data_IF_404608375437
#
_entry.id   IF_404608375437
#
_cell.length_a   1.000
_cell.length_b   1.000
_cell.length_c   1.000
_cell.angle_alpha   90.00
_cell.angle_beta   90.00
_cell.angle_gamma   90.00
#
_symmetry.space_group_name_H-M   'P 1'
#
loop_
_entity.id
_entity.type
_entity.pdbx_description
1 polymer ?
#
# COMPACT_ATOMS: atom_id res chain seq x y z
N UNK A 1 -5.08 -5.10 8.34
CA UNK A 1 -4.21 -5.90 8.41
C UNK A 1 -3.06 -6.33 7.40
N UNK A 2 -3.63 -7.14 6.01
CA UNK A 2 -2.27 -6.99 5.23
C UNK A 2 -2.03 -5.72 4.91
N UNK A 3 -2.42 -4.93 4.77
CA UNK A 3 -1.82 -3.42 4.25
C UNK A 3 -0.49 -2.71 5.22
N UNK A 4 -1.22 -2.90 6.85
CA UNK A 4 -0.02 -2.76 7.95
C UNK A 4 1.35 -4.09 8.21
N UNK A 5 1.28 -5.25 7.22
CA UNK A 5 2.41 -5.95 7.12
C UNK A 5 3.14 -5.36 5.95
N UNK A 6 2.45 -4.88 4.67
CA UNK A 6 2.99 -4.93 3.72
C UNK A 6 4.32 -3.38 4.02
N UNK A 7 3.42 -2.42 4.48
CA UNK A 7 4.01 -0.89 4.99
C UNK A 7 4.98 -1.26 6.32
N UNK A 8 5.25 -2.27 7.18
CA UNK A 8 6.09 -2.77 7.65
C UNK A 8 7.48 -3.61 7.19
N UNK A 9 6.93 -3.90 6.16
CA UNK A 9 8.07 -5.08 5.50
C UNK A 9 8.98 -3.98 4.41
N UNK A 10 7.82 -3.15 3.87
CA UNK A 10 8.49 -2.00 2.76
C UNK A 10 9.38 -0.65 3.96
N UNK A 11 9.28 -0.58 4.57
CA UNK A 11 9.56 0.86 5.39
C UNK A 11 10.81 0.19 6.17
N UNK A 12 11.24 -1.25 6.70
CA UNK A 12 11.88 -1.89 7.29
C UNK A 12 13.19 -2.41 6.42
N UNK A 13 13.14 -2.81 5.18
CA UNK A 13 14.01 -3.26 4.07
C UNK A 13 14.00 -2.90 3.14
N UNK A 14 13.33 -2.16 2.43
CA UNK A 14 13.26 -1.50 1.18
C UNK A 14 14.68 -1.13 0.77
N UNK A 15 15.24 -0.23 1.52
CA UNK A 15 16.61 0.49 1.07
C UNK A 15 17.95 -0.07 2.25
N UNK A 16 18.97 -0.65 1.82
CA UNK A 16 20.29 -1.30 2.48
C UNK A 16 21.16 -0.29 2.54
N UNK A 17 22.44 -0.34 3.17
CA UNK A 17 23.53 0.28 2.89
C UNK A 17 24.44 -0.94 2.20
N UNK A 18 25.40 -0.66 1.89
CA UNK A 18 26.70 -1.34 1.65
C UNK A 18 27.60 -1.34 2.72
N UNK A 19 28.33 -2.85 2.55
CA UNK A 19 29.25 -2.51 3.93
C UNK A 19 30.52 -1.21 3.72
N UNK A 20 30.35 -0.90 2.42
CA UNK A 20 31.92 -0.70 1.84
C UNK A 20 31.07 1.34 1.57
N UNK A 21 30.13 1.89 1.80
CA UNK A 21 29.42 2.96 1.92
C UNK A 21 28.12 3.59 2.53
N UNK A 22 28.46 4.57 3.27
CA UNK A 22 26.88 4.56 4.03
C UNK A 22 25.91 5.10 3.03
N UNK A 23 26.05 5.01 1.93
CA UNK A 23 25.11 5.60 0.81
C UNK A 23 23.41 4.58 0.89
N UNK A 24 22.57 4.91 0.89
CA UNK A 24 21.03 3.89 1.21
C UNK A 24 21.06 3.60 -0.69
N UNK A 25 20.59 2.44 -1.04
CA UNK A 25 20.37 1.77 -2.14
C UNK A 25 19.07 0.87 -2.14
N UNK A 26 17.66 1.02 -3.14
CA UNK A 26 16.97 -0.01 -3.33
C UNK A 26 17.06 -1.03 -3.38
N UNK A 27 16.74 -2.01 -2.67
CA UNK A 27 17.27 -3.38 -3.27
C UNK A 27 16.60 -4.17 -4.27
N UNK A 28 15.83 -3.62 -5.13
CA UNK A 28 15.49 -3.68 -6.09
C UNK A 28 15.93 -3.27 -7.33
N UNK A 29 17.09 -4.15 -7.69
CA UNK A 29 17.46 -3.70 -9.04
C UNK A 29 18.47 -2.29 -9.07
N UNK A 30 18.51 -1.51 -7.78
CA UNK A 30 18.99 0.04 -7.55
C UNK A 30 18.27 0.98 -7.79
N UNK A 31 16.80 0.17 -8.81
CA UNK A 31 15.51 1.44 -8.88
C UNK A 31 14.88 2.14 -8.39
N UNK A 32 15.28 3.27 -7.51
CA UNK A 32 14.36 3.82 -6.94
C UNK A 32 13.11 4.25 -6.66
N UNK A 33 12.69 4.17 -8.34
CA UNK A 33 11.41 4.28 -8.79
C UNK A 33 10.63 2.98 -8.27
N UNK A 34 10.95 1.67 -8.01
CA UNK A 34 10.36 0.52 -7.47
C UNK A 34 10.08 0.36 -5.97
N UNK A 35 11.19 0.92 -5.18
CA UNK A 35 11.10 1.11 -3.80
C UNK A 35 10.22 2.20 -3.33
N UNK A 36 10.41 3.65 -3.76
CA UNK A 36 9.00 4.43 -3.82
C UNK A 36 7.60 4.29 -4.10
N UNK A 37 7.62 3.26 -5.24
CA UNK A 37 6.61 3.14 -5.64
C UNK A 37 5.66 2.03 -4.76
N UNK A 38 6.44 1.16 -4.19
CA UNK A 38 6.26 0.26 -3.02
C UNK A 38 5.63 1.07 -1.53
N UNK A 39 6.51 1.58 -1.29
CA UNK A 39 6.81 2.61 -0.10
C UNK A 39 5.55 3.26 -0.26
N UNK A 40 4.99 4.09 -1.38
CA UNK A 40 3.65 5.09 -2.05
C UNK A 40 2.36 4.08 -1.92
N UNK A 41 2.76 3.22 -1.84
CA UNK A 41 1.54 2.63 -2.09
C UNK A 41 1.04 1.84 -0.81
N UNK A 42 1.87 1.09 -0.68
CA UNK A 42 2.16 1.06 1.40
C UNK A 42 1.34 2.45 2.41
N UNK A 43 1.81 3.11 2.54
CA UNK A 43 1.55 4.30 3.06
C UNK A 43 0.15 5.09 2.87
N UNK A 44 -0.10 4.70 1.30
CA UNK A 44 -1.74 5.47 1.08
C UNK A 44 -2.71 3.95 1.38
N UNK A 45 -2.17 2.95 1.10
CA UNK A 45 -3.29 1.50 2.19
C UNK A 45 -3.21 2.10 3.33
N UNK A 46 -2.43 2.63 3.88
CA UNK A 46 -2.45 1.87 5.37
C UNK A 46 -3.21 3.62 5.69
N UNK A 47 -3.45 4.78 5.64
CA UNK A 47 -4.25 5.72 5.61
C UNK A 47 -5.49 5.24 4.92
N UNK A 48 -5.58 4.88 3.84
CA UNK A 48 -7.31 4.10 3.90
C UNK A 48 -7.94 3.25 4.20
N UNK A 49 -6.71 2.25 5.00
CA UNK A 49 -7.46 1.42 6.07
C UNK A 49 -8.33 1.92 6.96
N UNK A 50 -7.20 3.67 7.66
CA UNK A 50 -7.49 4.17 9.17
C UNK A 50 -8.90 4.55 8.63
N UNK A 51 -9.18 5.50 7.69
CA UNK A 51 -10.60 6.71 7.01
C UNK A 51 -11.83 5.38 7.00
N UNK A 52 -11.43 3.99 6.28
CA UNK A 52 -12.53 3.25 6.08
C UNK A 52 -13.32 2.51 7.57
N UNK A 53 -11.66 2.25 8.02
CA UNK A 53 -12.10 1.90 9.61
C UNK A 53 -13.00 2.71 10.83
N UNK A 54 -12.28 3.75 10.51
CA UNK A 54 -13.35 4.94 10.71
C UNK A 54 -14.99 5.03 10.71
N UNK A 55 -14.98 5.10 9.30
CA UNK A 55 -16.55 5.15 8.72
C UNK A 55 -16.84 4.15 9.28
N UNK A 56 -16.47 2.78 9.12
CA UNK A 56 -17.14 1.18 10.33
C UNK A 56 -17.65 1.56 11.35
N UNK A 57 -16.68 2.29 12.46
CA UNK A 57 -17.08 2.32 13.36
C UNK A 57 -18.02 3.42 13.43
N UNK A 58 -18.77 4.87 12.86
CA UNK A 58 -19.57 5.21 12.67
C UNK A 58 -20.68 4.75 11.88
N UNK A 59 -20.43 3.86 10.87
CA UNK A 59 -21.98 2.78 10.09
C UNK A 59 -22.74 2.63 11.26
N UNK A 60 -23.04 2.33 11.90
CA UNK A 60 -24.28 2.27 12.78
C UNK A 60 -24.84 3.77 13.61
N UNK A 61 -24.22 5.00 13.52
CA UNK A 61 -24.89 6.06 13.55
C UNK A 61 -25.45 6.72 12.52
N UNK A 62 -25.18 6.25 11.42
CA UNK A 62 -25.81 6.66 10.07
C UNK A 62 -27.07 6.61 9.93
N UNK A 63 -28.20 7.40 9.93
CA UNK A 63 -30.14 6.73 10.06
C UNK A 63 -30.36 6.80 8.22
N UNK A 64 -29.73 7.51 7.96
CA UNK A 64 -29.68 7.93 6.03
C UNK A 64 -29.41 6.20 5.77
N UNK A 65 -30.31 6.21 4.52
CA UNK A 65 -29.86 4.80 3.74
C UNK A 65 -29.38 4.99 2.60
N UNK A 66 -29.37 6.41 2.41
CA UNK A 66 -28.79 6.85 1.11
C UNK A 66 -27.10 7.17 1.34
N UNK A 67 -26.69 7.84 2.21
CA UNK A 67 -25.60 8.19 2.70
C UNK A 67 -24.13 5.99 2.89
N UNK A 68 -25.06 5.50 3.28
CA UNK A 68 -24.78 4.04 3.30
C UNK A 68 -24.88 3.21 1.98
N UNK A 69 -25.17 3.35 1.82
CA UNK A 69 -24.74 2.97 0.00
C UNK A 69 -23.66 3.43 -0.59
N UNK A 70 -23.78 4.70 -0.43
CA UNK A 70 -22.89 5.72 -1.17
C UNK A 70 -21.14 5.03 -0.53
N UNK A 71 -21.46 4.27 0.62
CA UNK A 71 -20.13 4.59 1.70
C UNK A 71 -19.59 3.03 1.40
N UNK A 72 -20.20 2.21 1.63
CA UNK A 72 -20.16 1.07 0.63
C UNK A 72 -19.92 0.53 -0.98
N UNK A 73 -20.10 1.32 -1.85
CA UNK A 73 -19.93 1.46 -2.83
C UNK A 73 -18.37 1.77 -2.89
N UNK A 74 -17.94 3.47 -2.20
CA UNK A 74 -16.73 3.39 -2.57
C UNK A 74 -16.17 2.69 -1.99
N UNK A 75 -15.98 2.31 -0.92
CA UNK A 75 -14.90 1.21 -0.13
C UNK A 75 -14.70 -0.12 -1.17
N UNK A 76 -16.06 -0.72 -2.17
CA UNK A 76 -16.02 -1.49 -3.01
C UNK A 76 -14.94 -1.15 -4.26
N UNK A 77 -15.26 0.05 -4.72
CA UNK A 77 -14.40 0.55 -5.62
C UNK A 77 -12.95 0.95 -5.40
N UNK A 78 -12.98 1.31 -4.01
CA UNK A 78 -11.56 1.59 -3.75
C UNK A 78 -11.13 0.01 -3.37
N UNK A 79 -11.50 -1.02 -3.11
CA UNK A 79 -11.12 -2.29 -3.08
C UNK A 79 -10.60 -2.71 -4.79
N UNK A 80 -11.40 -2.56 -4.98
CA UNK A 80 -11.44 -2.93 -6.85
C UNK A 80 -10.16 -2.00 -6.99
N UNK A 81 -9.87 -1.14 -6.97
CA UNK A 81 -9.12 -0.65 -7.28
C UNK A 81 -7.65 -0.56 -6.95
N UNK A 82 -7.62 -1.22 -5.72
CA UNK A 82 -6.36 -1.69 -4.95
C UNK A 82 -5.89 -2.50 -5.04
N UNK A 83 -6.35 -3.46 -4.97
CA UNK A 83 -6.32 -4.73 -5.72
C UNK A 83 -5.44 -4.84 -6.86
N UNK A 84 -5.90 -4.55 -7.99
CA UNK A 84 -5.55 -3.93 -9.22
C UNK A 84 -3.78 -3.06 -9.20
N UNK A 85 -4.05 -2.53 -8.09
CA UNK A 85 -2.90 -1.50 -8.31
C UNK A 85 -1.23 -2.76 -7.30
N UNK A 86 -2.25 -3.53 -6.29
CA UNK A 86 -1.28 -4.85 -5.88
C UNK A 86 -1.18 -5.55 -6.68
N UNK A 87 -1.34 -6.19 -8.00
CA UNK A 87 -1.15 -7.20 -8.33
C UNK A 87 -0.16 -6.84 -9.45
N UNK A 88 -0.74 -5.00 -10.26
CA UNK A 88 0.61 -4.56 -10.87
C UNK A 88 1.82 -4.38 -10.44
N UNK A 89 1.96 -3.77 -9.04
CA UNK A 89 3.12 -3.76 -8.01
C UNK A 89 3.86 -5.11 -7.99
N UNK A 90 3.23 -5.78 -7.67
CA UNK A 90 3.90 -6.97 -7.48
C UNK A 90 4.08 -7.62 -8.55
N UNK A 91 3.72 -8.26 -9.68
CA UNK A 91 4.77 -7.83 -11.28
C UNK A 91 5.55 -7.28 -11.30
N UNK A 92 5.72 -5.47 -10.71
CA UNK A 92 6.60 -4.94 -11.07
C UNK A 92 7.95 -4.91 -10.11
N UNK A 93 7.42 -5.16 -8.83
CA UNK A 93 8.70 -5.25 -8.15
C UNK A 93 9.33 -7.03 -8.34
N UNK A 94 8.32 -7.82 -8.68
CA UNK A 94 9.31 -9.01 -9.16
C UNK A 94 10.20 -9.29 -9.92
N UNK A 95 9.77 -8.37 -11.34
CA UNK A 95 10.43 -8.28 -12.21
C UNK A 95 11.92 -7.28 -11.95
N UNK A 96 11.96 -6.43 -10.94
CA UNK A 96 13.13 -5.73 -10.59
C UNK A 96 13.97 -6.91 -9.49
N UNK A 97 13.16 -7.47 -9.00
CA UNK A 97 13.91 -8.87 -8.09
C UNK A 97 14.36 -9.61 -8.96
N UNK A 98 13.90 -10.19 -9.89
CA UNK A 98 14.47 -11.07 -11.14
C UNK A 98 15.96 -10.42 -11.84
N UNK A 99 16.06 -8.92 -11.71
CA UNK A 99 17.30 -8.14 -12.65
C UNK A 99 18.81 -8.12 -11.18
N UNK A 100 18.02 -8.21 -9.86
CA UNK A 100 18.97 -7.56 -8.94
C UNK A 100 19.95 -8.91 -8.80
#
# INVERSE_FOLDING_TARGET
VFALIVFSCLVGEGYTNLPSSPQLFCIFNHNEDACRYGIGIGVLAFLACIFFFMVDIYFPQISNTTDRKYLVLADLCFSGLWTFLWFVGFCFLTNQWSWT
#
